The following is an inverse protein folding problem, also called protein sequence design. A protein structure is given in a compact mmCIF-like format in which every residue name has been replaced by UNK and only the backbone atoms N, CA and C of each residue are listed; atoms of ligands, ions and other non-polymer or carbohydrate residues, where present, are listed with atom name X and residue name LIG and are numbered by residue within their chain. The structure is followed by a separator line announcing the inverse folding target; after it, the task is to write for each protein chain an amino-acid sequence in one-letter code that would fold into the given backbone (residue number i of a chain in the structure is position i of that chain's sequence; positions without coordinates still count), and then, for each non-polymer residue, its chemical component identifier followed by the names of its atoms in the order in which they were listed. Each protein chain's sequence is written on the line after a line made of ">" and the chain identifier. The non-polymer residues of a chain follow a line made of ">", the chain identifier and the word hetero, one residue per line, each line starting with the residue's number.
data_IF_808999850388
#
_entry.id   IF_808999850388
#
_cell.length_a   1.000
_cell.length_b   1.000
_cell.length_c   1.000
_cell.angle_alpha   90.00
_cell.angle_beta   90.00
_cell.angle_gamma   90.00
#
_symmetry.space_group_name_H-M   'P 1'
#
loop_
_entity.id
_entity.type
_entity.pdbx_description
1 polymer ?
#
# COMPACT_ATOMS: atom_id res chain seq x y z
N UNK A 1 -7.87 39.41 -17.05
CA UNK A 1 -6.96 38.45 -17.63
C UNK A 1 -7.46 37.03 -17.22
N UNK A 2 -8.20 36.48 -18.34
CA UNK A 2 -9.04 35.19 -18.07
C UNK A 2 -7.36 34.42 -17.93
N UNK A 3 -7.86 33.04 -16.64
CA UNK A 3 -6.62 32.29 -15.72
C UNK A 3 -6.60 30.99 -17.02
N UNK A 4 -5.04 30.55 -17.23
CA UNK A 4 -5.11 29.94 -17.55
C UNK A 4 -6.20 28.22 -17.60
N UNK A 5 -6.96 28.28 -16.36
CA UNK A 5 -7.38 27.25 -16.21
C UNK A 5 -8.54 26.72 -17.13
N UNK A 6 -9.60 27.46 -17.29
CA UNK A 6 -10.66 27.97 -18.19
C UNK A 6 -10.36 27.01 -20.00
N UNK A 7 -9.15 26.96 -20.51
CA UNK A 7 -8.90 26.69 -22.25
C UNK A 7 -8.14 25.14 -22.26
N UNK A 8 -8.27 24.52 -21.03
CA UNK A 8 -7.39 23.62 -21.05
C UNK A 8 -8.54 22.27 -20.79
N UNK A 9 -9.79 22.92 -19.99
CA UNK A 9 -11.34 22.12 -19.99
C UNK A 9 -11.60 21.82 -21.42
N UNK A 10 -11.84 23.40 -22.34
CA UNK A 10 -11.91 23.37 -23.72
C UNK A 10 -11.47 22.06 -24.47
N UNK A 11 -9.99 22.05 -24.35
CA UNK A 11 -9.21 20.83 -24.99
C UNK A 11 -9.77 19.66 -24.74
N UNK A 12 -9.98 19.32 -23.25
CA UNK A 12 -10.63 17.95 -22.71
C UNK A 12 -12.60 17.82 -23.03
N UNK A 13 -12.52 18.62 -23.47
CA UNK A 13 -14.39 18.95 -23.78
C UNK A 13 -14.25 18.60 -25.54
N UNK A 14 -13.77 18.99 -26.05
CA UNK A 14 -13.25 18.98 -27.92
C UNK A 14 -12.62 17.27 -27.92
N UNK A 15 -11.61 16.72 -26.60
CA UNK A 15 -11.49 15.09 -27.28
C UNK A 15 -12.66 14.33 -26.64
N UNK A 16 -13.67 14.66 -25.71
CA UNK A 16 -14.35 14.02 -25.22
C UNK A 16 -15.82 13.99 -25.85
N UNK A 17 -15.83 15.07 -26.62
CA UNK A 17 -16.27 15.24 -27.82
C UNK A 17 -16.27 14.67 -29.56
N UNK A 18 -15.07 13.80 -29.25
CA UNK A 18 -14.40 13.46 -30.67
C UNK A 18 -14.27 14.04 -31.66
N UNK A 19 -13.89 15.55 -31.43
CA UNK A 19 -13.84 16.89 -32.09
C UNK A 19 -12.61 16.68 -32.79
N UNK A 20 -11.79 15.84 -33.68
CA UNK A 20 -10.12 15.70 -33.36
C UNK A 20 -9.80 16.93 -34.34
N UNK A 21 -10.47 16.93 -35.31
CA UNK A 21 -9.71 18.68 -35.80
C UNK A 21 -9.40 19.75 -35.31
N UNK A 22 -10.69 19.95 -34.31
CA UNK A 22 -10.32 21.09 -33.74
C UNK A 22 -9.68 20.71 -32.46
N UNK A 23 -9.66 19.79 -31.62
CA UNK A 23 -8.97 19.58 -30.55
C UNK A 23 -6.99 19.85 -31.16
N UNK A 24 -6.59 19.32 -32.47
CA UNK A 24 -5.83 18.42 -32.89
C UNK A 24 -5.14 20.49 -33.41
N UNK A 25 -6.08 21.32 -34.39
CA UNK A 25 -5.66 22.29 -34.36
C UNK A 25 -5.46 23.85 -33.14
N UNK A 26 -6.13 23.37 -32.37
CA UNK A 26 -5.68 23.99 -30.87
C UNK A 26 -4.48 23.33 -30.42
N UNK A 27 -4.10 22.56 -30.01
CA UNK A 27 -3.08 21.92 -29.94
C UNK A 27 -1.74 22.50 -30.44
N UNK A 28 -2.07 22.40 -31.57
CA UNK A 28 -0.54 23.18 -32.62
C UNK A 28 -0.74 24.46 -32.94
N UNK A 29 -1.72 25.20 -32.25
CA UNK A 29 -2.30 26.58 -31.73
C UNK A 29 -1.14 26.95 -30.70
N UNK A 30 -1.43 26.32 -29.75
CA UNK A 30 -1.02 26.31 -28.39
C UNK A 30 0.80 26.20 -28.37
N UNK A 31 1.05 25.12 -29.00
CA UNK A 31 2.14 24.57 -29.46
C UNK A 31 3.43 26.00 -29.89
N UNK A 32 3.06 26.40 -31.09
CA UNK A 32 3.26 27.39 -32.00
C UNK A 32 3.71 29.09 -31.16
N UNK A 33 3.06 28.89 -29.79
CA UNK A 33 2.69 30.10 -28.93
C UNK A 33 4.47 29.33 -27.89
N UNK A 34 5.28 30.07 -27.82
CA UNK A 34 6.23 29.97 -26.96
C UNK A 34 6.22 29.19 -25.71
N UNK A 35 5.06 28.62 -25.55
CA UNK A 35 5.14 27.59 -24.02
C UNK A 35 4.99 26.56 -24.25
N UNK A 36 5.88 25.95 -25.24
CA UNK A 36 5.50 24.20 -25.51
C UNK A 36 5.61 23.38 -23.98
N UNK A 37 4.73 23.28 -24.13
CA UNK A 37 4.89 21.94 -22.86
C UNK A 37 4.60 20.95 -22.93
N UNK A 38 5.50 19.87 -22.27
CA UNK A 38 5.36 18.54 -21.97
C UNK A 38 4.08 18.20 -22.58
N UNK A 39 2.95 18.52 -21.18
CA UNK A 39 1.78 18.21 -21.00
C UNK A 39 1.03 18.72 -22.41
N UNK A 40 1.05 19.85 -23.14
CA UNK A 40 0.48 19.84 -24.51
C UNK A 40 0.62 18.96 -25.61
N UNK A 41 2.20 18.87 -25.55
CA UNK A 41 2.48 17.49 -26.64
C UNK A 41 2.07 16.19 -26.24
N UNK A 42 1.80 15.79 -25.24
CA UNK A 42 1.02 14.24 -24.70
C UNK A 42 -0.74 14.72 -24.85
N UNK A 43 -1.41 15.73 -24.55
CA UNK A 43 -2.55 16.00 -25.36
C UNK A 43 -2.51 15.86 -26.66
N UNK A 44 -1.61 16.14 -27.62
CA UNK A 44 -1.94 16.47 -29.07
C UNK A 44 -1.21 14.84 -29.41
N UNK A 45 -0.52 14.15 -28.65
CA UNK A 45 0.09 12.68 -28.73
C UNK A 45 -1.52 11.85 -28.83
N UNK A 46 -1.86 12.12 -27.40
CA UNK A 46 -3.63 11.72 -27.20
C UNK A 46 -4.48 11.86 -28.43
N UNK A 47 -4.61 12.92 -28.88
CA UNK A 47 -5.61 13.00 -29.91
C UNK A 47 -5.65 12.23 -30.99
N UNK A 48 -4.05 12.12 -31.38
CA UNK A 48 -3.68 11.53 -32.97
C UNK A 48 -4.05 10.28 -32.57
N UNK A 49 -3.47 9.77 -31.30
CA UNK A 49 -4.02 8.28 -31.21
C UNK A 49 -4.94 7.80 -30.70
N UNK A 50 -6.37 8.63 -30.50
CA UNK A 50 -7.69 8.03 -30.32
C UNK A 50 -8.42 8.15 -32.29
N UNK A 51 -7.54 9.51 -32.85
CA UNK A 51 -8.23 9.67 -33.91
C UNK A 51 -8.44 8.48 -34.71
N UNK A 52 -9.40 8.06 -35.30
CA UNK A 52 -9.57 6.55 -36.23
C UNK A 52 -8.84 6.47 -37.45
N UNK A 53 -7.83 7.77 -37.47
CA UNK A 53 -7.50 7.35 -39.48
C UNK A 53 -6.10 7.27 -39.01
N UNK A 54 -5.44 6.14 -39.48
CA UNK A 54 -4.32 5.08 -39.90
C UNK A 54 -3.07 6.25 -39.71
N UNK A 55 -2.96 7.33 -40.37
CA UNK A 55 -1.92 8.07 -40.81
C UNK A 55 -1.87 8.88 -39.45
N UNK A 56 -2.76 9.23 -38.75
CA UNK A 56 -2.47 9.69 -37.68
C UNK A 56 -2.17 9.37 -36.08
N UNK A 57 -2.57 8.14 -36.18
CA UNK A 57 -2.02 7.13 -35.37
C UNK A 57 -0.98 6.65 -35.49
N UNK A 58 -0.21 6.73 -36.90
CA UNK A 58 0.94 6.50 -36.65
C UNK A 58 2.09 7.58 -36.25
N UNK A 59 1.49 8.92 -36.97
CA UNK A 59 1.75 10.06 -36.55
C UNK A 59 2.31 10.03 -34.93
N UNK A 60 0.82 9.82 -33.77
CA UNK A 60 1.02 9.79 -32.77
C UNK A 60 1.83 8.79 -31.99
N UNK A 61 1.81 7.61 -32.70
CA UNK A 61 2.91 6.74 -32.26
C UNK A 61 4.78 7.07 -32.38
N UNK A 62 5.01 7.75 -33.35
CA UNK A 62 6.08 8.42 -33.70
C UNK A 62 6.11 9.62 -32.92
N UNK A 63 5.57 10.15 -32.54
CA UNK A 63 5.80 11.61 -31.44
C UNK A 63 5.83 10.88 -30.02
N UNK A 64 4.99 9.60 -29.83
CA UNK A 64 5.05 9.47 -28.54
C UNK A 64 6.54 8.94 -28.18
N UNK A 65 7.15 8.06 -29.19
CA UNK A 65 8.35 7.24 -29.32
C UNK A 65 9.27 8.68 -28.92
N UNK A 66 9.33 10.14 -29.64
CA UNK A 66 10.34 10.78 -29.40
C UNK A 66 10.34 11.57 -28.03
N UNK A 67 8.76 11.50 -27.37
CA UNK A 67 8.92 11.98 -26.35
C UNK A 67 9.33 11.25 -25.19
N UNK A 68 9.23 9.89 -25.39
CA UNK A 68 9.45 8.59 -24.30
C UNK A 68 11.25 8.64 -24.24
N UNK A 69 12.16 8.77 -25.56
CA UNK A 69 13.26 9.05 -25.35
C UNK A 69 14.13 10.16 -25.21
N UNK A 70 13.17 11.52 -24.78
CA UNK A 70 13.68 12.73 -24.21
C UNK A 70 14.57 12.74 -23.39
N UNK A 71 15.61 13.16 -23.19
CA UNK A 71 16.76 13.98 -22.08
C UNK A 71 16.14 15.27 -22.07
N UNK A 72 16.33 16.33 -20.83
CA UNK A 72 15.40 15.16 -19.59
C UNK A 72 14.60 14.33 -19.96
N UNK A 73 14.07 13.82 -18.83
CA UNK A 73 12.75 12.72 -19.10
C UNK A 73 11.57 14.02 -19.15
N UNK A 74 9.99 13.28 -19.11
CA UNK A 74 9.29 13.87 -18.38
C UNK A 74 8.82 13.90 -17.18
N UNK A 75 8.90 14.80 -16.37
CA UNK A 75 8.86 15.01 -14.55
C UNK A 75 7.22 15.87 -14.23
N UNK A 76 7.18 16.41 -15.00
CA UNK A 76 5.40 17.10 -15.44
C UNK A 76 4.64 15.95 -14.75
N UNK A 77 3.78 15.79 -13.71
CA UNK A 77 2.80 14.83 -12.70
C UNK A 77 1.63 14.75 -13.80
N UNK A 78 0.87 15.76 -14.39
CA UNK A 78 0.06 15.89 -14.97
C UNK A 78 -0.03 15.31 -16.60
N UNK A 79 1.53 15.52 -17.27
CA UNK A 79 2.06 14.49 -18.46
C UNK A 79 1.61 13.46 -17.93
N UNK A 80 2.92 12.95 -16.77
CA UNK A 80 2.84 11.63 -16.66
C UNK A 80 1.27 10.61 -16.15
N UNK A 81 0.68 11.58 -15.83
CA UNK A 81 -0.68 10.37 -15.44
C UNK A 81 -1.15 10.50 -16.83
N UNK A 82 -1.35 11.54 -17.83
CA UNK A 82 -1.61 11.04 -18.86
C UNK A 82 -1.50 10.17 -19.90
N UNK A 83 0.36 10.25 -19.82
CA UNK A 83 0.88 9.00 -20.26
C UNK A 83 0.56 7.77 -19.90
N UNK A 84 0.39 7.51 -18.72
CA UNK A 84 -0.29 6.20 -17.59
C UNK A 84 -2.16 5.90 -19.01
N UNK A 85 -3.16 7.45 -18.90
CA UNK A 85 -4.30 6.79 -19.18
C UNK A 85 -3.93 6.65 -20.56
N UNK A 86 -2.95 6.76 -21.43
CA UNK A 86 -2.59 6.29 -23.05
C UNK A 86 -1.85 4.68 -22.72
N UNK A 87 -1.57 4.75 -21.85
CA UNK A 87 -0.80 3.02 -21.31
C UNK A 87 -1.69 2.12 -21.61
N UNK A 88 -2.92 2.31 -20.44
CA UNK A 88 -4.18 1.65 -20.43
C UNK A 88 -4.88 1.77 -21.80
N UNK A 89 -5.66 2.60 -22.67
CA UNK A 89 -6.37 2.63 -23.67
C UNK A 89 -5.67 1.83 -24.90
N UNK A 90 -4.46 1.20 -24.76
CA UNK A 90 -3.81 1.20 -25.75
C UNK A 90 -3.07 -0.74 -26.02
N UNK A 91 -4.00 -1.02 -24.32
CA UNK A 91 -3.11 -2.04 -24.19
C UNK A 91 -1.86 -2.83 -24.21
N UNK A 92 -1.06 -1.80 -23.07
CA UNK A 92 0.36 -2.44 -22.80
C UNK A 92 1.56 -2.62 -23.72
N UNK A 93 1.73 -2.47 -24.68
CA UNK A 93 2.69 -3.06 -26.04
C UNK A 93 3.80 -2.04 -25.69
N UNK A 94 4.05 -1.10 -25.23
CA UNK A 94 5.08 0.10 -25.40
C UNK A 94 5.83 0.01 -23.36
N UNK A 95 7.44 -1.15 -23.44
CA UNK A 95 7.78 -1.07 -22.19
C UNK A 95 8.18 0.34 -21.72
N UNK A 96 8.63 1.38 -22.84
CA UNK A 96 8.73 2.42 -22.01
C UNK A 96 8.01 3.26 -21.32
N UNK A 97 6.50 3.32 -21.46
CA UNK A 97 5.55 3.88 -20.88
C UNK A 97 5.44 3.28 -19.59
N UNK A 98 6.09 2.25 -19.42
CA UNK A 98 6.26 1.36 -17.82
C UNK A 98 7.32 2.28 -16.85
N UNK A 99 8.36 2.96 -17.49
CA UNK A 99 9.66 3.31 -17.10
C UNK A 99 9.60 4.75 -16.93
N UNK A 100 8.61 5.49 -17.15
CA UNK A 100 8.17 7.11 -17.15
C UNK A 100 8.59 7.70 -15.62
N UNK A 101 7.44 6.63 -14.86
CA UNK A 101 7.55 7.55 -13.76
C UNK A 101 9.12 7.07 -12.59
N UNK A 102 9.54 5.54 -13.20
CA UNK A 102 10.69 5.62 -12.71
C UNK A 102 12.05 6.35 -13.23
N UNK A 103 12.24 7.00 -14.61
CA UNK A 103 13.02 8.23 -14.90
C UNK A 103 12.80 9.06 -14.51
N UNK A 104 11.37 9.84 -14.41
CA UNK A 104 11.13 11.28 -13.35
C UNK A 104 12.00 10.84 -12.05
N UNK A 105 11.00 10.16 -11.59
CA UNK A 105 11.84 9.74 -10.12
C UNK A 105 13.67 10.29 -9.80
N UNK A 106 14.19 9.11 -10.97
CA UNK A 106 15.51 9.11 -11.39
C UNK A 106 16.00 10.71 -11.61
N UNK A 107 15.65 11.58 -12.32
CA UNK A 107 15.68 12.90 -12.60
C UNK A 107 15.78 13.74 -11.23
N UNK A 108 14.34 13.81 -10.65
CA UNK A 108 13.82 14.73 -9.50
C UNK A 108 13.45 13.14 -7.89
N UNK A 109 14.73 12.90 -7.69
CA UNK A 109 14.63 12.30 -6.43
C UNK A 109 14.44 12.46 -5.32
N UNK A 110 14.27 14.18 -5.33
CA UNK A 110 14.14 14.76 -3.75
C UNK A 110 12.74 15.29 -3.74
N UNK A 111 12.14 14.62 -5.14
CA UNK A 111 10.50 15.27 -5.07
C UNK A 111 9.48 14.90 -4.49
N UNK A 112 9.10 14.59 -3.40
CA UNK A 112 8.50 13.25 -2.68
C UNK A 112 6.87 13.57 -3.19
N UNK A 113 6.26 14.37 -3.98
CA UNK A 113 5.04 14.41 -4.75
C UNK A 113 4.91 13.55 -5.64
N UNK A 114 6.01 13.36 -6.44
CA UNK A 114 6.08 12.33 -7.36
C UNK A 114 6.57 11.02 -6.99
N UNK A 115 7.15 10.91 -6.38
CA UNK A 115 6.88 9.34 -5.88
C UNK A 115 5.49 9.04 -4.67
N UNK A 116 4.56 9.95 -3.93
CA UNK A 116 3.40 9.81 -3.60
C UNK A 116 2.51 9.60 -4.96
N UNK A 117 2.59 10.49 -5.64
CA UNK A 117 1.56 9.94 -6.41
C UNK A 117 1.68 8.99 -7.09
N UNK A 118 3.01 8.81 -7.97
CA UNK A 118 3.50 7.33 -8.34
C UNK A 118 2.82 6.26 -7.97
N UNK A 119 3.21 5.83 -6.60
CA UNK A 119 2.88 5.26 -5.66
C UNK A 119 0.98 4.74 -5.88
N UNK A 120 0.50 6.08 -5.13
CA UNK A 120 -0.97 6.09 -5.58
C UNK A 120 -1.48 5.63 -6.83
N UNK A 121 -1.20 6.24 -7.58
CA UNK A 121 -1.62 5.67 -9.11
C UNK A 121 -1.58 4.25 -9.02
N UNK A 122 -0.42 4.05 -9.24
CA UNK A 122 -0.18 2.06 -9.47
C UNK A 122 -0.82 1.26 -8.69
N UNK A 123 -0.96 1.86 -7.36
CA UNK A 123 -1.47 0.76 -6.09
C UNK A 123 -3.09 0.81 -6.40
N UNK A 124 -4.25 1.90 -7.17
CA UNK A 124 -5.54 1.96 -6.95
C UNK A 124 -5.72 1.16 -7.99
N UNK A 125 -4.98 1.09 -9.55
CA UNK A 125 -5.20 0.63 -10.47
C UNK A 125 -4.35 -1.36 -10.17
N UNK A 126 -4.38 -1.53 -9.20
CA UNK A 126 -3.54 -3.05 -8.51
C UNK A 126 -2.56 -3.46 -9.50
N UNK A 127 -1.52 -2.36 -10.10
CA UNK A 127 -0.54 -3.00 -10.42
C UNK A 127 0.27 -2.36 -9.46
N UNK A 128 0.55 -3.82 -8.40
CA UNK A 128 1.31 -4.05 -7.04
C UNK A 128 2.62 -3.66 -7.79
N UNK A 129 3.17 -4.39 -8.93
CA UNK A 129 4.51 -4.39 -9.21
C UNK A 129 5.14 -2.94 -9.60
N UNK A 130 4.20 -1.98 -9.88
CA UNK A 130 5.04 -0.68 -10.64
C UNK A 130 4.37 0.19 -8.47
N UNK A 131 3.92 0.01 -8.13
CA UNK A 131 3.85 0.63 -6.62
C UNK A 131 4.71 -0.16 -5.70
N UNK A 132 5.12 -1.23 -5.95
CA UNK A 132 6.25 -1.41 -5.32
C UNK A 132 7.81 -1.31 -5.39
N UNK A 133 7.55 -0.56 -7.01
CA UNK A 133 9.43 0.18 -7.16
C UNK A 133 9.01 1.59 -7.06
N UNK A 134 7.49 2.09 -6.87
CA UNK A 134 7.39 3.60 -6.30
C UNK A 134 7.82 3.54 -5.14
N UNK A 135 6.97 2.72 -4.18
CA UNK A 135 7.13 2.84 -2.68
C UNK A 135 9.31 1.81 -2.49
N UNK A 136 9.70 1.74 -2.92
CA UNK A 136 11.28 1.07 -2.78
C UNK A 136 11.46 2.34 -3.37
N UNK A 137 11.64 3.23 -4.76
CA UNK A 137 11.99 4.49 -4.58
C UNK A 137 11.81 5.60 -3.63
N UNK A 138 10.52 5.79 -3.31
CA UNK A 138 10.25 7.13 -2.14
C UNK A 138 11.30 6.10 -0.82
N UNK A 139 10.96 5.12 -0.52
CA UNK A 139 11.60 4.57 1.19
C UNK A 139 13.00 4.79 1.11
N UNK A 140 14.04 4.99 -0.28
CA UNK A 140 15.51 4.94 -0.26
C UNK A 140 15.97 6.24 -0.35
N UNK A 141 14.64 7.43 -1.23
CA UNK A 141 15.42 8.46 -1.12
C UNK A 141 14.53 9.41 0.22
N UNK A 142 14.00 8.67 1.18
CA UNK A 142 13.22 9.68 1.97
C UNK A 142 13.52 8.78 3.35
N UNK A 143 14.64 8.09 3.48
CA UNK A 143 14.68 7.42 4.62
C UNK A 143 14.48 7.03 6.12
N UNK A 144 14.10 8.93 5.97
CA UNK A 144 13.56 9.51 7.57
C UNK A 144 11.78 9.53 7.58
N UNK A 145 11.43 9.29 6.59
CA UNK A 145 10.11 8.54 6.33
C UNK A 145 9.52 7.66 6.24
N UNK A 146 8.69 7.73 7.49
CA UNK A 146 8.21 5.72 7.91
C UNK A 146 7.67 5.26 7.02
N UNK A 147 6.42 5.92 6.70
CA UNK A 147 5.59 5.68 5.37
C UNK A 147 5.53 4.77 4.39
N UNK A 148 6.82 5.62 3.21
CA UNK A 148 7.19 4.37 2.66
C UNK A 148 7.60 3.01 2.64
N UNK A 149 8.26 2.75 4.18
CA UNK A 149 9.02 1.74 4.63
C UNK A 149 8.23 0.34 4.87
N UNK A 150 6.99 1.05 5.08
CA UNK A 150 5.69 -0.14 5.63
C UNK A 150 4.65 -0.13 4.24
N UNK A 151 4.85 1.21 3.35
CA UNK A 151 3.87 0.81 2.29
C UNK A 151 5.28 -0.04 1.30
N UNK A 152 5.99 -0.20 1.39
CA UNK A 152 6.86 -1.09 0.60
C UNK A 152 6.89 -2.29 1.15
N UNK A 153 6.65 -2.92 2.73
CA UNK A 153 6.97 -4.29 3.15
C UNK A 153 5.02 -4.56 2.28
N UNK A 154 4.36 -3.99 2.65
CA UNK A 154 2.93 -4.00 1.83
C UNK A 154 2.74 -4.75 1.03
N UNK A 155 3.50 -3.97 -0.06
CA UNK A 155 3.28 -4.21 -1.59
C UNK A 155 3.96 -5.43 -1.49
N UNK A 156 5.17 -5.70 -1.05
CA UNK A 156 6.11 -7.33 -1.14
C UNK A 156 4.86 -7.87 -0.53
N UNK A 157 4.52 -7.88 0.17
CA UNK A 157 3.46 -8.90 1.08
C UNK A 157 2.11 -9.24 0.20
N UNK A 158 1.49 -8.08 -0.53
CA UNK A 158 0.38 -8.34 -1.68
C UNK A 158 0.85 -9.15 -2.67
N UNK A 159 2.06 -8.98 -3.50
CA UNK A 159 2.82 -9.16 -4.70
C UNK A 159 3.03 -11.18 -4.32
N UNK A 160 3.30 -11.27 -2.71
CA UNK A 160 3.79 -12.39 -2.50
C UNK A 160 2.75 -13.78 -2.16
N UNK A 161 0.96 -12.75 -1.68
CA UNK A 161 -0.04 -13.28 -2.13
C UNK A 161 -0.73 -13.19 -3.62
N UNK A 162 -0.43 -12.63 -4.51
CA UNK A 162 -0.76 -12.74 -5.65
C UNK A 162 -0.05 -14.04 -6.66
N UNK A 163 -1.02 -14.96 -7.01
CA UNK A 163 -1.03 -16.36 -7.81
C UNK A 163 -0.33 -15.62 -9.22
N UNK A 164 -0.67 -14.22 -9.45
CA UNK A 164 0.26 -14.02 -10.98
C UNK A 164 1.70 -14.30 -10.82
N UNK A 165 2.06 -14.21 -9.75
CA UNK A 165 3.60 -13.81 -9.74
C UNK A 165 4.35 -15.25 -9.15
N UNK A 166 5.43 -15.02 -9.68
CA UNK A 166 6.40 -16.23 -9.72
C UNK A 166 6.18 -16.99 -8.01
N UNK A 167 7.07 -18.23 -7.72
CA UNK A 167 6.81 -18.93 -7.00
C UNK A 167 8.45 -18.38 -6.11
N UNK A 168 8.94 -18.81 -6.99
CA UNK A 168 10.54 -18.17 -6.27
C UNK A 168 10.30 -16.88 -6.34
N UNK A 169 10.00 -16.00 -6.78
CA UNK A 169 9.76 -14.21 -6.79
C UNK A 169 8.90 -14.56 -5.35
N UNK A 170 7.47 -15.41 -4.94
CA UNK A 170 6.94 -14.76 -3.85
C UNK A 170 7.47 -15.31 -2.80
N UNK A 171 8.59 -16.49 -3.04
CA UNK A 171 9.21 -17.15 -1.33
C UNK A 171 10.35 -15.59 -1.31
N UNK A 172 10.78 -15.37 -2.12
CA UNK A 172 11.97 -14.21 -1.46
C UNK A 172 10.88 -12.36 -0.93
N UNK A 173 10.04 -12.54 -1.50
CA UNK A 173 9.15 -11.39 -1.16
C UNK A 173 8.65 -11.76 -0.08
N UNK A 174 7.83 -13.18 0.59
CA UNK A 174 7.73 -13.50 2.05
C UNK A 174 9.07 -13.35 3.15
N UNK A 175 10.01 -13.81 1.86
CA UNK A 175 11.13 -13.61 3.31
C UNK A 175 11.72 -12.52 3.46
N UNK A 176 11.67 -11.06 2.60
CA UNK A 176 11.87 -10.05 3.00
C UNK A 176 11.19 -9.45 3.73
N UNK A 177 9.96 -9.30 3.57
CA UNK A 177 9.30 -8.94 4.06
C UNK A 177 9.04 -9.07 5.87
N UNK A 178 9.33 -10.60 5.98
CA UNK A 178 9.54 -10.96 7.00
C UNK A 178 10.40 -10.11 8.14
N UNK A 179 11.77 -10.72 7.41
CA UNK A 179 12.97 -10.03 8.08
C UNK A 179 13.28 -7.94 7.90
N UNK A 180 12.34 -7.52 7.34
CA UNK A 180 11.91 -5.80 7.97
C UNK A 180 11.06 -5.70 8.57
N UNK A 181 10.11 -6.77 9.07
CA UNK A 181 9.16 -6.46 10.10
C UNK A 181 9.88 -7.10 11.08
N UNK A 182 10.66 -8.19 11.44
CA UNK A 182 11.42 -8.45 12.64
C UNK A 182 12.27 -7.47 13.10
N UNK A 183 12.98 -6.84 12.10
CA UNK A 183 13.93 -5.70 12.35
C UNK A 183 13.42 -4.37 12.98
N UNK A 184 12.14 -3.98 12.31
CA UNK A 184 11.36 -3.26 12.98
C UNK A 184 10.34 -3.16 14.20
N UNK A 185 10.28 -4.65 14.95
CA UNK A 185 10.08 -5.27 16.13
C UNK A 185 11.06 -5.24 16.83
N UNK A 186 12.29 -5.55 16.71
CA UNK A 186 13.03 -5.76 17.70
C UNK A 186 13.93 -3.95 18.03
N UNK A 187 13.50 -2.78 16.93
CA UNK A 187 13.57 -1.49 16.76
C UNK A 187 12.68 -1.06 18.14
N UNK A 188 11.66 -1.68 18.39
CA UNK A 188 10.94 -1.19 19.40
C UNK A 188 11.52 -1.07 20.87
N UNK A 189 12.19 -0.03 21.65
CA UNK A 189 12.23 0.41 22.71
C UNK A 189 11.34 0.15 24.09
N UNK A 190 12.01 -0.17 25.37
CA UNK A 190 11.26 -0.79 26.57
C UNK A 190 10.50 0.54 27.45
N UNK A 191 10.45 1.93 26.60
CA UNK A 191 10.25 2.66 27.72
C UNK A 191 10.88 3.80 28.02
N UNK A 192 12.28 4.02 27.45
CA UNK A 192 13.01 5.55 27.59
C UNK A 192 12.65 6.68 26.95
N UNK A 193 12.68 7.30 27.42
CA UNK A 193 12.39 9.15 26.81
C UNK A 193 13.07 8.92 25.53
N UNK A 194 13.52 8.91 24.24
CA UNK A 194 14.64 8.47 23.27
C UNK A 194 14.01 8.65 22.21
N UNK A 195 14.61 9.09 21.65
CA UNK A 195 14.03 9.32 19.69
C UNK A 195 13.43 8.23 19.45
N UNK A 196 12.34 7.23 19.57
CA UNK A 196 11.87 6.43 18.78
C UNK A 196 12.93 6.03 17.59
N UNK A 197 13.15 5.21 16.92
CA UNK A 197 13.95 4.69 15.65
C UNK A 197 12.58 4.90 14.42
N UNK A 198 12.62 5.83 13.42
CA UNK A 198 11.80 6.22 12.51
C UNK A 198 10.91 4.67 12.01
N UNK A 199 11.73 3.57 12.12
CA UNK A 199 11.20 2.51 11.27
C UNK A 199 10.57 1.39 12.36
N UNK A 200 10.99 1.46 13.85
CA UNK A 200 10.34 0.97 14.85
C UNK A 200 9.26 0.95 15.07
N UNK A 201 8.34 -0.21 14.84
CA UNK A 201 6.52 -0.44 15.14
C UNK A 201 6.09 0.38 16.26
N UNK A 202 5.45 1.30 15.45
CA UNK A 202 4.68 2.42 16.54
C UNK A 202 3.33 3.11 16.44
N UNK A 203 2.51 2.33 15.25
CA UNK A 203 0.88 2.28 15.06
C UNK A 203 0.60 0.90 15.03
N UNK A 204 -0.47 1.20 15.47
CA UNK A 204 -2.06 -0.32 15.32
C UNK A 204 -1.47 -1.17 14.03
N UNK A 205 -1.80 -0.31 13.16
CA UNK A 205 -1.44 -0.79 11.62
C UNK A 205 -0.27 -1.78 11.06
N UNK A 206 0.63 -0.98 11.70
CA UNK A 206 2.03 -1.31 11.44
C UNK A 206 2.72 -3.09 12.35
N UNK A 207 1.47 -2.81 13.59
CA UNK A 207 1.72 -4.09 14.40
C UNK A 207 0.52 -5.39 13.73
N UNK A 208 -0.76 -5.25 13.07
CA UNK A 208 -1.32 -5.34 12.30
C UNK A 208 -0.74 -6.61 10.67
N UNK A 209 0.49 -5.47 10.59
CA UNK A 209 0.73 -6.30 9.25
C UNK A 209 1.81 -6.97 9.50
N UNK A 210 2.66 -6.68 10.64
CA UNK A 210 3.47 -7.34 11.04
C UNK A 210 3.02 -9.00 11.60
N UNK A 211 1.64 -9.52 12.30
CA UNK A 211 0.80 -10.37 11.93
C UNK A 211 0.69 -11.31 10.76
N UNK A 212 0.23 -10.15 10.26
CA UNK A 212 -0.21 -10.71 8.58
C UNK A 212 1.05 -11.25 8.07
N UNK A 213 2.17 -10.93 7.98
CA UNK A 213 3.05 -11.27 6.99
C UNK A 213 3.69 -12.78 8.21
N UNK A 214 3.86 -12.52 9.52
CA UNK A 214 3.88 -13.85 10.37
C UNK A 214 2.83 -14.69 9.95
N UNK A 215 1.98 -14.79 10.04
CA UNK A 215 0.95 -16.01 9.77
C UNK A 215 0.87 -16.45 8.32
N UNK A 216 1.55 -15.87 7.23
CA UNK A 216 1.27 -15.74 6.15
C UNK A 216 3.41 -16.77 5.79
N UNK A 217 3.76 -16.76 6.97
CA UNK A 217 4.98 -17.59 7.01
C UNK A 217 4.70 -18.89 7.92
N UNK A 218 3.58 -19.18 8.56
CA UNK A 218 4.08 -20.03 9.48
C UNK A 218 4.38 -19.77 10.85
N UNK A 219 5.24 -18.41 11.28
CA UNK A 219 5.29 -17.74 12.30
C UNK A 219 4.49 -17.70 13.70
N UNK A 220 3.93 -18.56 13.83
CA UNK A 220 2.50 -18.23 15.06
C UNK A 220 2.84 -17.95 16.11
N UNK A 221 3.82 -19.02 17.09
CA UNK A 221 4.14 -18.94 17.83
C UNK A 221 5.03 -17.41 18.30
N UNK A 222 5.58 -17.16 17.34
CA UNK A 222 6.44 -15.86 17.12
C UNK A 222 5.55 -15.11 17.29
N UNK A 223 4.59 -14.37 16.41
CA UNK A 223 3.60 -13.45 16.42
C UNK A 223 3.09 -13.59 17.64
N UNK A 224 2.13 -14.68 18.04
CA UNK A 224 1.71 -14.80 19.30
C UNK A 224 2.45 -14.08 20.33
N UNK A 225 3.50 -14.38 20.78
CA UNK A 225 4.53 -13.61 21.85
C UNK A 225 4.24 -12.26 21.68
N UNK A 226 4.90 -11.57 20.45
CA UNK A 226 4.81 -10.55 20.27
C UNK A 226 3.30 -9.76 20.51
N UNK A 227 2.44 -10.47 20.11
CA UNK A 227 0.94 -9.91 20.34
C UNK A 227 0.98 -9.65 21.74
N UNK A 228 1.23 -11.01 22.70
CA UNK A 228 1.26 -10.92 24.32
C UNK A 228 2.23 -9.83 25.11
N UNK A 229 2.87 -9.25 24.42
CA UNK A 229 4.57 -8.67 24.93
C UNK A 229 3.90 -7.16 25.47
N UNK A 230 4.82 -6.73 26.38
CA UNK A 230 4.60 -5.54 27.26
C UNK A 230 4.89 -4.08 26.26
N UNK A 231 6.15 -4.73 25.29
CA UNK A 231 7.12 -3.81 24.42
C UNK A 231 5.89 -2.99 23.37
N UNK A 232 4.99 -3.85 22.53
CA UNK A 232 4.05 -3.48 21.40
C UNK A 232 3.22 -4.17 21.25
N UNK A 233 2.82 -4.68 22.18
CA UNK A 233 1.56 -6.05 22.70
C UNK A 233 0.13 -5.26 23.30
N UNK A 234 -0.56 -6.21 23.15
CA UNK A 234 -1.89 -5.79 24.61
C UNK A 234 -1.82 -5.34 25.02
N UNK A 235 -0.49 -5.44 26.46
CA UNK A 235 0.10 -4.83 27.66
C UNK A 235 0.20 -3.35 27.38
N UNK A 236 1.13 -3.07 26.09
CA UNK A 236 1.51 -1.66 25.85
C UNK A 236 0.39 -0.49 25.39
N UNK A 237 0.97 0.65 25.04
CA UNK A 237 0.22 2.08 25.39
C UNK A 237 -0.33 1.46 23.49
N UNK A 238 0.09 0.94 22.37
CA UNK A 238 0.16 0.70 21.44
C UNK A 238 -1.34 -0.65 21.04
N UNK A 239 -1.29 -1.28 21.61
CA UNK A 239 -2.22 -2.47 21.60
C UNK A 239 -2.57 -2.47 22.94
N UNK A 240 -3.17 -1.75 23.73
CA UNK A 240 -3.71 -1.80 24.59
C UNK A 240 -5.05 -0.92 24.33
N UNK A 241 -6.37 -1.71 24.84
CA UNK A 241 -7.73 -1.95 24.29
C UNK A 241 -7.91 -1.58 22.68
N UNK A 242 -7.36 -2.54 22.29
CA UNK A 242 -7.53 -3.23 20.88
C UNK A 242 -7.66 -4.71 20.81
N UNK A 243 -9.03 -4.82 20.31
CA UNK A 243 -10.03 -5.77 20.56
C UNK A 243 -9.96 -6.67 19.10
N UNK A 244 -8.93 -6.18 18.34
CA UNK A 244 -8.49 -6.89 16.96
C UNK A 244 -7.44 -7.66 17.55
N UNK A 245 -6.32 -7.01 17.92
CA UNK A 245 -5.54 -7.88 18.64
C UNK A 245 -5.72 -9.24 19.63
N UNK A 246 -6.74 -9.13 20.17
CA UNK A 246 -7.43 -10.12 21.19
C UNK A 246 -7.61 -11.58 20.46
N UNK A 247 -8.79 -10.71 19.30
CA UNK A 247 -9.17 -11.66 17.87
C UNK A 247 -7.91 -12.98 17.54
N UNK A 248 -6.67 -11.81 17.06
CA UNK A 248 -5.58 -12.34 15.88
C UNK A 248 -4.62 -13.05 17.43
N UNK A 249 -4.64 -12.41 18.58
CA UNK A 249 -4.21 -13.80 19.67
C UNK A 249 -4.62 -14.87 19.36
N UNK A 250 -5.90 -15.03 19.93
CA UNK A 250 -6.82 -16.52 20.30
C UNK A 250 -6.32 -17.26 18.67
N UNK A 251 -6.66 -16.17 17.55
CA UNK A 251 -6.42 -17.29 16.07
C UNK A 251 -4.71 -17.72 15.82
N UNK A 252 -3.90 -17.11 16.32
CA UNK A 252 -2.87 -17.51 16.35
C UNK A 252 -1.76 -18.25 17.34
N UNK A 253 -3.04 -18.24 18.72
CA UNK A 253 -2.80 -19.31 19.64
C UNK A 253 -3.26 -20.84 18.80
N UNK A 254 -4.54 -21.08 18.03
CA UNK A 254 -5.18 -22.27 17.47
C UNK A 254 -4.05 -22.27 16.35
N UNK A 255 -3.95 -21.77 15.31
CA UNK A 255 -2.57 -22.06 14.69
C UNK A 255 -1.55 -23.26 14.91
N UNK A 256 -1.25 -22.48 16.29
CA UNK A 256 -0.06 -22.63 16.88
C UNK A 256 0.01 -23.95 17.69
N UNK A 257 -0.88 -24.28 17.64
CA UNK A 257 -1.58 -25.80 18.81
C UNK A 257 -1.35 -24.93 20.67
N UNK A 258 -1.33 -23.70 20.49
CA UNK A 258 -1.61 -23.77 22.43
C UNK A 258 -2.67 -23.99 22.68
N UNK A 259 -3.08 -24.72 22.96
CA UNK A 259 -4.11 -24.88 23.67
C UNK A 259 -4.91 -24.64 24.60
N UNK A 260 -3.96 -25.11 25.43
CA UNK A 260 -3.53 -24.22 26.91
C UNK A 260 -4.25 -22.87 27.50
N UNK A 261 -2.91 -21.93 26.54
CA UNK A 261 -2.83 -20.85 26.92
C UNK A 261 -4.24 -19.70 25.99
N UNK A 262 -4.67 -20.59 24.72
CA UNK A 262 -5.72 -20.06 24.20
C UNK A 262 -7.44 -20.58 25.46
N UNK A 263 -7.20 -21.57 25.98
CA UNK A 263 -7.74 -21.78 26.84
C UNK A 263 -8.24 -20.76 28.34
N UNK A 264 -7.00 -20.39 28.79
CA UNK A 264 -6.82 -19.52 29.62
C UNK A 264 -7.20 -18.49 29.28
N UNK A 265 -6.59 -17.90 27.72
CA UNK A 265 -6.67 -16.72 27.79
C UNK A 265 -8.72 -16.51 27.63
N UNK A 266 -9.04 -17.00 26.86
CA UNK A 266 -10.89 -17.14 26.56
C UNK A 266 -11.47 -17.31 27.84
N UNK A 267 -11.10 -18.10 29.16
CA UNK A 267 -11.68 -18.18 30.36
C UNK A 267 -11.71 -16.88 31.18
N UNK A 268 -10.22 -15.96 31.14
CA UNK A 268 -10.04 -14.97 31.71
C UNK A 268 -10.84 -13.77 31.09
N UNK A 269 -10.81 -13.51 29.89
CA UNK A 269 -11.81 -12.53 28.96
C UNK A 269 -13.23 -12.87 29.29
N UNK A 270 -13.77 -14.12 29.37
CA UNK A 270 -15.18 -14.34 30.16
C UNK A 270 -15.40 -13.87 31.16
N UNK A 271 -14.70 -14.13 32.09
CA UNK A 271 -14.72 -13.69 33.38
C UNK A 271 -14.77 -12.00 33.68
N UNK A 272 -13.45 -11.69 32.81
CA UNK A 272 -13.82 -10.19 33.00
C UNK A 272 -15.15 -9.35 32.54
N UNK A 273 -15.47 -10.00 31.82
CA UNK A 273 -17.28 -10.14 31.06
C UNK A 273 -18.23 -10.03 31.73
N UNK A 274 -18.02 -10.74 32.87
CA UNK A 274 -18.65 -10.56 34.10
C UNK A 274 -19.18 -9.74 34.94
N UNK A 275 -17.58 -9.38 35.44
CA UNK A 275 -17.58 -8.41 36.52
C UNK A 275 -17.86 -7.17 36.22
N UNK A 276 -19.07 -6.63 36.49
CA UNK A 276 -19.35 -5.18 36.19
C UNK A 276 -18.87 -4.21 36.77
N UNK A 277 -17.83 -4.78 37.82
CA UNK A 277 -16.85 -3.26 38.20
C UNK A 277 -15.34 -3.53 37.26
N UNK A 278 -15.00 -4.45 36.26
CA UNK A 278 -14.12 -4.43 35.59
C UNK A 278 -13.97 -3.75 34.72
N UNK A 279 -14.76 -2.50 34.33
CA UNK A 279 -14.20 -1.42 33.89
C UNK A 279 -12.95 -0.44 34.16
N UNK A 280 -12.76 -0.54 35.48
CA UNK A 280 -11.10 -0.31 36.21
C UNK A 280 -9.85 -1.44 36.63
N UNK A 281 -10.58 -2.67 35.69
CA UNK A 281 -9.27 -3.71 35.73
C UNK A 281 -8.82 -4.34 34.44
N UNK A 282 -9.74 -4.11 33.59
CA UNK A 282 -9.63 -4.51 31.97
C UNK A 282 -8.83 -4.17 31.27
N UNK A 283 -7.29 -3.95 30.72
CA UNK A 283 -7.27 -3.71 29.54
C UNK A 283 -7.57 -3.21 28.60
N UNK A 284 -8.68 -3.52 28.39
CA UNK A 284 -9.89 -3.04 27.05
C UNK A 284 -11.00 -2.63 27.72
N UNK A 285 -10.79 -1.33 27.52
CA UNK A 285 -12.05 0.09 27.55
C UNK A 285 -12.93 0.29 26.83
N UNK A 286 -12.98 -0.63 25.72
CA UNK A 286 -13.65 -0.52 24.51
C UNK A 286 -14.14 -1.62 23.82
N UNK A 287 -15.06 -2.22 23.58
CA UNK A 287 -15.61 -2.99 22.43
C UNK A 287 -16.70 -2.82 21.96
N UNK A 288 -16.37 -2.95 20.69
CA UNK A 288 -17.29 -2.08 19.58
C UNK A 288 -19.09 -2.87 19.50
N UNK A 289 -19.36 -3.98 19.78
CA UNK A 289 -20.34 -5.46 19.86
C UNK A 289 -21.28 -5.56 21.08
N UNK A 290 -21.13 -4.58 22.13
CA UNK A 290 -21.54 -4.53 23.63
C UNK A 290 -20.47 -4.94 25.02
N UNK A 291 -20.93 -5.82 25.76
CA UNK A 291 -20.37 -6.13 26.93
C UNK A 291 -19.00 -6.84 26.57
N UNK A 292 -17.78 -6.42 26.59
CA UNK A 292 -16.77 -7.19 26.56
C UNK A 292 -16.34 -8.54 26.73
N UNK A 293 -16.19 -9.71 26.32
CA UNK A 293 -16.05 -10.97 25.91
C UNK A 293 -17.34 -11.70 25.29
N UNK A 294 -18.33 -10.78 25.30
CA UNK A 294 -19.29 -11.41 24.29
C UNK A 294 -19.17 -11.28 23.00
N UNK A 295 -18.15 -12.20 22.64
CA UNK A 295 -17.40 -12.45 21.09
C UNK A 295 -17.64 -14.21 20.55
N UNK A 296 -18.56 -14.25 19.79
CA UNK A 296 -18.19 -15.87 19.30
C UNK A 296 -16.97 -16.51 19.14
N UNK A 297 -15.64 -15.48 18.50
CA UNK A 297 -14.69 -15.92 18.41
C UNK A 297 -14.22 -16.64 20.04
N UNK A 298 -14.32 -15.61 20.99
CA UNK A 298 -14.23 -15.91 22.52
C UNK A 298 -14.66 -17.18 23.03
N UNK A 299 -15.66 -17.96 22.67
CA UNK A 299 -16.50 -19.33 22.86
C UNK A 299 -16.15 -20.35 22.00
N UNK A 300 -16.42 -20.11 21.08
CA UNK A 300 -15.38 -20.87 20.35
C UNK A 300 -14.60 -21.56 19.98
N UNK A 301 -13.38 -20.49 20.11
CA UNK A 301 -11.68 -20.71 21.13
C UNK A 301 -11.77 -21.77 22.17
N UNK A 302 -12.47 -21.39 22.88
CA UNK A 302 -13.13 -21.72 24.56
C UNK A 302 -13.12 -23.56 24.12
N UNK A 303 -14.24 -23.76 23.35
CA UNK A 303 -14.40 -25.11 22.97
C UNK A 303 -13.49 -25.80 22.06
N UNK A 304 -12.77 -25.03 21.35
CA UNK A 304 -11.80 -25.84 20.19
C UNK A 304 -10.63 -26.10 21.36
N UNK A 305 -10.01 -25.75 22.40
CA UNK A 305 -9.31 -25.56 23.27
C UNK A 305 -9.56 -26.40 24.36
N UNK A 306 -10.52 -26.41 24.81
CA UNK A 306 -11.04 -27.60 25.81
C UNK A 306 -10.85 -29.30 25.08
N UNK A 307 -11.73 -29.08 24.06
CA UNK A 307 -11.96 -30.45 23.41
C UNK A 307 -10.81 -30.88 23.00
N UNK A 308 -9.65 -30.31 22.33
CA UNK A 308 -7.95 -30.68 21.94
C UNK A 308 -7.46 -30.93 23.82
N UNK A 309 -7.23 -30.27 24.42
CA UNK A 309 -7.06 -30.91 25.73
C UNK A 309 -7.24 -32.12 26.28
N UNK A 310 -8.51 -32.28 26.42
CA UNK A 310 -9.51 -33.22 26.76
C UNK A 310 -8.59 -34.28 25.69
N UNK A 311 -8.33 -34.66 24.87
CA UNK A 311 -7.60 -35.48 23.75
C UNK A 311 -6.71 -36.01 23.79
N UNK A 312 -5.60 -34.71 24.54
CA UNK A 312 -4.26 -34.97 24.86
C UNK A 312 -3.63 -36.06 26.14
N UNK A 313 -4.95 -36.65 26.81
CA UNK A 313 -4.42 -38.20 27.37
C UNK A 313 -4.51 -39.47 27.32
#
# INVERSE_FOLDING_TARGET
>A
MPTLDGQDDLLDELILAKQWKQALSLCEKKLKKANSSDYLLVKKIKVLLLWPEKTRHQQGLKELGVLLERNPPVVDIETLRTLDTLAEAKGQNEPRLRQVWQRAAGVRPQDEKLHVVWFRSKFQVGNLRAAQQASQSWMKNFPKNREPFFLYILTMHKLAEDSATPESERTLLRSLAYKFLSKAASEVSDGVEGIKPTRAINKLEDLLLLIRVYRAQGKYSEAAAIVRGSRMGMESPLGRNSWELVRHLIELLEMSHQWVDSWQLCQQLLVDARDESTERRSHLTHYPFGKLGDDWKVWQALITASSNIGTEE
#
